data_IF_588586573756
#
_entry.id   IF_588586573756
#
_cell.length_a   1.000
_cell.length_b   1.000
_cell.length_c   1.000
_cell.angle_alpha   90.00
_cell.angle_beta   90.00
_cell.angle_gamma   90.00
#
_symmetry.space_group_name_H-M   'P 1'
#
loop_
_entity.id
_entity.type
_entity.pdbx_description
1 polymer ?
#
# COMPACT_ATOMS: atom_id res chain seq x y z
N UNK A 1 -0.31 20.86 -8.11
CA UNK A 1 -1.44 20.59 -8.23
C UNK A 1 -2.61 19.56 -8.59
N UNK A 2 -2.60 19.22 -9.81
CA UNK A 2 -3.22 18.05 -10.64
C UNK A 2 -2.34 17.07 -10.61
N UNK A 3 -1.02 16.93 -10.76
CA UNK A 3 0.24 16.04 -10.77
C UNK A 3 -0.21 15.00 -9.44
N UNK A 4 0.08 15.82 -8.13
CA UNK A 4 -0.27 15.31 -6.90
C UNK A 4 -2.06 14.79 -6.76
N UNK A 5 -2.64 14.97 -6.80
CA UNK A 5 -4.12 14.32 -7.34
C UNK A 5 -3.79 12.74 -7.59
N UNK A 6 -3.56 13.03 -9.03
CA UNK A 6 -3.26 11.77 -9.85
C UNK A 6 -2.38 10.55 -9.09
N UNK A 7 -1.49 11.16 -8.45
CA UNK A 7 -0.65 9.70 -7.56
C UNK A 7 -1.16 9.35 -6.65
N UNK A 8 -1.59 10.40 -6.10
CA UNK A 8 -2.81 9.95 -4.65
C UNK A 8 -3.46 8.74 -5.31
N UNK A 9 -4.41 9.20 -6.01
CA UNK A 9 -5.74 8.03 -6.50
C UNK A 9 -4.45 6.94 -6.74
N UNK A 10 -3.54 6.66 -7.73
CA UNK A 10 -2.65 6.01 -7.92
C UNK A 10 -2.27 4.60 -6.77
N UNK A 11 -1.73 5.79 -5.98
CA UNK A 11 -1.17 4.97 -4.13
C UNK A 11 -2.54 4.58 -3.68
N UNK A 12 -3.97 4.87 -3.50
CA UNK A 12 -5.22 4.72 -3.25
C UNK A 12 -5.17 3.08 -3.48
N UNK A 13 -5.06 3.43 -4.86
CA UNK A 13 -5.36 1.97 -5.47
C UNK A 13 -4.46 0.55 -5.18
N UNK A 14 -2.98 1.12 -4.92
CA UNK A 14 -1.82 0.26 -4.70
C UNK A 14 -2.67 -0.34 -3.74
N UNK A 15 -2.48 0.38 -2.38
CA UNK A 15 -3.21 0.05 -0.90
C UNK A 15 -4.63 -0.97 -1.27
N UNK A 16 -5.40 -0.57 -1.61
CA UNK A 16 -6.79 -1.54 -2.30
C UNK A 16 -6.32 -2.90 -2.41
N UNK A 17 -5.87 -2.66 -3.94
CA UNK A 17 -4.71 -3.89 -4.30
C UNK A 17 -4.17 -4.98 -2.98
N UNK A 18 -3.02 -4.37 -2.54
CA UNK A 18 -2.57 -4.68 -1.53
C UNK A 18 -3.36 -5.33 -0.14
N UNK A 19 -4.57 -5.08 0.28
CA UNK A 19 -5.86 -5.32 1.03
C UNK A 19 -6.06 -6.56 0.45
N UNK A 20 -6.40 -6.47 -1.18
CA UNK A 20 -6.93 -7.81 -1.61
C UNK A 20 -6.12 -8.93 -1.65
N UNK A 21 -4.60 -8.86 -2.19
CA UNK A 21 -3.66 -9.72 -1.40
C UNK A 21 -4.05 -9.93 -0.39
N UNK A 22 -4.04 -9.56 0.72
CA UNK A 22 -3.78 -9.77 2.08
C UNK A 22 -5.18 -10.81 2.37
N UNK A 23 -6.56 -10.47 2.23
CA UNK A 23 -7.55 -11.68 1.98
C UNK A 23 -7.36 -12.96 1.14
N UNK A 24 -6.87 -12.96 0.48
CA UNK A 24 -6.07 -14.26 -0.87
C UNK A 24 -5.63 -15.06 -0.17
N UNK A 25 -4.27 -14.27 0.54
CA UNK A 25 -3.14 -14.87 1.63
C UNK A 25 -3.79 -15.58 2.74
N UNK A 26 -4.55 -14.98 3.30
CA UNK A 26 -5.26 -15.50 4.04
C UNK A 26 -6.22 -17.11 3.97
N UNK A 27 -6.95 -17.02 2.64
CA UNK A 27 -7.62 -18.56 2.06
C UNK A 27 -6.81 -18.96 1.91
N UNK A 28 -5.58 -18.70 1.20
CA UNK A 28 -4.50 -20.06 0.99
C UNK A 28 -3.90 -20.19 1.78
N UNK A 29 -3.53 -19.75 3.19
CA UNK A 29 -2.89 -20.18 4.91
C UNK A 29 -3.79 -20.97 5.33
N UNK A 30 -5.56 -20.54 5.22
CA UNK A 30 -6.16 -21.42 5.70
C UNK A 30 -6.83 -23.01 4.98
N UNK A 31 -6.44 -23.00 3.71
CA UNK A 31 -6.41 -24.00 2.71
C UNK A 31 -5.32 -25.10 2.99
N UNK A 32 -3.94 -24.38 3.03
CA UNK A 32 -2.73 -25.13 3.68
C UNK A 32 -3.01 -25.84 5.03
N UNK A 33 -3.60 -25.10 5.82
CA UNK A 33 -4.19 -25.94 7.41
C UNK A 33 -5.03 -27.12 6.94
N UNK A 34 -6.00 -26.58 6.21
CA UNK A 34 -6.97 -28.00 6.03
C UNK A 34 -6.39 -28.86 5.29
N UNK A 35 -5.53 -28.67 4.34
CA UNK A 35 -4.55 -29.39 3.22
C UNK A 35 -3.64 -30.61 4.57
N UNK A 36 -3.32 -29.41 5.29
CA UNK A 36 -2.47 -30.11 6.83
C UNK A 36 -3.05 -31.01 7.57
N UNK A 37 -4.38 -30.81 7.61
CA UNK A 37 -5.00 -32.06 9.09
C UNK A 37 -5.63 -33.02 7.72
N UNK A 38 -5.96 -32.56 6.54
CA UNK A 38 -6.39 -34.28 5.91
C UNK A 38 -5.15 -34.81 5.49
N UNK A 39 -4.08 -34.48 5.39
CA UNK A 39 -2.96 -35.53 5.82
C UNK A 39 -2.87 -35.48 7.13
N UNK A 40 -2.54 -35.28 8.09
CA UNK A 40 -2.73 -35.84 8.95
C UNK A 40 -3.62 -37.03 9.20
N UNK A 41 -4.75 -36.82 9.03
CA UNK A 41 -5.92 -37.87 9.11
C UNK A 41 -5.40 -38.89 8.22
N UNK A 42 -4.98 -38.82 7.34
CA UNK A 42 -4.46 -39.79 6.21
C UNK A 42 -3.34 -40.94 6.60
N UNK A 43 -2.14 -40.05 7.64
CA UNK A 43 -0.99 -40.60 8.24
C UNK A 43 -1.31 -41.16 9.66
N UNK A 44 -2.30 -40.91 9.76
CA UNK A 44 -3.24 -41.84 11.13
C UNK A 44 -4.05 -42.94 10.37
N UNK A 45 -4.23 -43.01 9.19
CA UNK A 45 -5.38 -44.24 9.15
C UNK A 45 -4.28 -45.44 7.84
N UNK A 46 -3.15 -44.40 8.12
CA UNK A 46 -2.15 -45.74 6.82
C UNK A 46 -1.72 -46.33 7.84
N UNK A 47 -0.96 -45.40 9.77
CA UNK A 47 -0.85 -46.35 10.14
C UNK A 47 -1.43 -47.61 10.88
N UNK A 48 -2.36 -47.13 11.35
CA UNK A 48 -4.13 -47.93 11.20
C UNK A 48 -3.88 -49.42 10.35
N UNK A 49 -3.62 -49.20 8.93
CA UNK A 49 -3.12 -50.54 8.36
C UNK A 49 -2.42 -51.22 8.05
N UNK A 50 -1.16 -50.95 8.83
CA UNK A 50 -0.03 -51.54 9.09
C UNK A 50 0.55 -51.32 7.58
N UNK A 51 1.08 -52.69 7.44
CA UNK A 51 1.91 -52.90 6.29
C UNK A 51 1.58 -52.60 4.52
N UNK A 52 -0.18 -52.34 4.78
CA UNK A 52 -1.15 -52.03 3.14
C UNK A 52 -1.18 -50.70 3.46
N UNK A 53 -0.67 -50.06 4.97
CA UNK A 53 -1.02 -48.43 4.50
C UNK A 53 0.20 -47.80 4.20
N UNK A 54 1.71 -48.52 4.17
CA UNK A 54 2.78 -48.27 3.74
C UNK A 54 3.10 -46.72 2.73
N UNK A 55 2.33 -47.37 1.36
CA UNK A 55 2.06 -46.06 0.52
C UNK A 55 1.58 -45.32 0.65
N UNK A 56 0.54 -45.47 1.41
CA UNK A 56 -0.33 -44.01 2.08
C UNK A 56 0.44 -43.52 2.77
N UNK A 57 0.97 -43.94 3.47
CA UNK A 57 1.85 -43.16 4.47
C UNK A 57 3.06 -42.27 3.96
N UNK A 58 3.67 -42.68 2.57
CA UNK A 58 4.64 -41.89 2.21
C UNK A 58 3.83 -40.43 1.52
N UNK A 59 2.90 -40.99 0.72
CA UNK A 59 1.75 -39.82 0.32
C UNK A 59 1.37 -38.73 1.21
N UNK A 60 1.01 -39.72 2.24
CA UNK A 60 0.52 -38.06 3.67
C UNK A 60 1.68 -36.97 4.29
N UNK A 61 2.73 -37.93 4.03
CA UNK A 61 3.54 -37.10 4.23
C UNK A 61 4.50 -36.04 3.46
N UNK A 62 4.29 -36.93 2.03
CA UNK A 62 4.86 -35.32 1.31
C UNK A 62 3.51 -34.70 1.22
N UNK A 63 2.57 -34.71 1.12
CA UNK A 63 1.30 -33.29 1.51
C UNK A 63 1.24 -33.02 2.40
N UNK A 64 1.77 -33.31 3.54
CA UNK A 64 1.98 -32.46 4.62
C UNK A 64 3.20 -31.31 4.02
N UNK A 65 4.25 -32.17 3.79
CA UNK A 65 5.54 -31.13 2.80
C UNK A 65 5.34 -30.18 2.85
N UNK A 66 4.12 -30.34 1.63
CA UNK A 66 4.03 -29.62 0.53
C UNK A 66 2.71 -28.18 1.32
N UNK A 67 1.78 -28.71 2.22
CA UNK A 67 1.29 -27.76 2.94
C UNK A 67 2.03 -26.81 3.83
N UNK A 68 3.00 -27.09 4.34
CA UNK A 68 3.71 -26.53 5.28
C UNK A 68 5.02 -25.73 4.38
N UNK A 69 4.84 -25.65 3.18
CA UNK A 69 5.77 -24.93 2.30
C UNK A 69 4.61 -24.13 1.81
N UNK A 70 3.20 -24.67 1.13
CA UNK A 70 2.60 -23.23 1.40
C UNK A 70 2.14 -22.13 2.04
N UNK A 71 1.78 -22.66 3.11
CA UNK A 71 1.65 -21.63 4.21
C UNK A 71 3.06 -20.89 4.49
N UNK A 72 4.04 -21.31 4.46
CA UNK A 72 5.30 -20.04 4.81
C UNK A 72 5.55 -19.60 3.72
N UNK A 73 5.27 -20.20 2.39
CA UNK A 73 4.76 -19.02 1.01
C UNK A 73 3.80 -17.61 1.18
N UNK A 74 2.59 -18.29 1.68
CA UNK A 74 1.77 -17.30 1.98
C UNK A 74 2.07 -16.28 2.86
N UNK A 75 2.75 -17.03 4.09
CA UNK A 75 3.29 -15.95 5.35
C UNK A 75 4.50 -15.04 4.69
N UNK A 76 5.16 -15.00 3.79
CA UNK A 76 5.89 -14.36 2.83
C UNK A 76 5.68 -13.51 2.20
N UNK A 77 4.36 -14.01 1.40
CA UNK A 77 3.62 -12.82 0.48
C UNK A 77 2.65 -11.87 1.66
N UNK A 78 2.27 -12.12 2.38
CA UNK A 78 1.55 -10.64 3.62
C UNK A 78 2.88 -10.14 3.91
N UNK A 79 3.79 -10.76 4.65
CA UNK A 79 4.53 -9.96 4.67
C UNK A 79 5.12 -8.78 3.57
N UNK A 80 5.60 -9.45 2.37
CA UNK A 80 5.61 -8.28 1.17
C UNK A 80 4.39 -7.35 0.67
N UNK A 81 3.56 -7.66 1.05
CA UNK A 81 2.14 -7.02 0.83
C UNK A 81 1.84 -5.98 1.79
N UNK A 82 2.07 -6.53 3.01
CA UNK A 82 2.17 -5.28 3.97
C UNK A 82 3.64 -4.21 3.97
N UNK A 83 4.67 -4.68 3.31
CA UNK A 83 5.82 -3.77 3.37
C UNK A 83 5.75 -3.30 2.49
N UNK A 84 4.71 -3.31 1.07
CA UNK A 84 4.16 -2.35 0.05
C UNK A 84 3.09 -1.41 0.66
N UNK A 85 2.52 -1.62 0.95
CA UNK A 85 1.39 -1.36 1.79
C UNK A 85 1.66 0.26 2.86
N UNK A 86 2.70 -0.35 3.39
CA UNK A 86 3.55 0.74 4.44
C UNK A 86 4.36 2.06 4.12
N UNK A 87 4.57 1.18 2.69
CA UNK A 87 5.65 2.44 1.93
C UNK A 87 4.76 3.11 1.21
N UNK A 88 3.95 2.63 0.44
CA UNK A 88 2.95 3.24 0.15
C UNK A 88 1.98 4.32 0.80
N UNK A 89 1.71 4.69 1.66
CA UNK A 89 1.23 4.75 3.07
C UNK A 89 2.01 6.33 3.37
N UNK A 90 3.48 5.66 3.81
CA UNK A 90 4.79 6.34 3.77
C UNK A 90 4.34 7.69 2.80
N UNK A 91 4.53 7.11 1.14
CA UNK A 91 4.93 7.64 0.39
C UNK A 91 3.27 9.11 0.08
N UNK A 92 2.37 8.61 0.60
CA UNK A 92 1.35 9.30 0.39
C UNK A 92 1.33 10.32 1.53
N UNK A 93 1.77 10.62 2.81
CA UNK A 93 2.07 11.48 3.61
C UNK A 93 3.48 12.03 3.64
N UNK A 94 4.32 11.83 2.95
CA UNK A 94 5.02 13.11 1.93
C UNK A 94 4.75 13.69 1.06
N UNK A 95 3.70 13.05 0.27
CA UNK A 95 3.05 14.05 -0.50
C UNK A 95 2.56 15.39 -0.29
N UNK A 96 1.40 14.74 0.92
CA UNK A 96 0.12 15.49 1.69
C UNK A 96 1.44 16.73 1.83
N UNK A 97 2.42 16.32 2.48
CA UNK A 97 3.35 17.16 3.43
C UNK A 97 4.18 18.50 2.12
N UNK A 98 4.48 17.78 1.51
CA UNK A 98 4.58 18.60 -0.09
C UNK A 98 3.58 19.67 -1.05
N UNK A 99 2.51 18.94 -0.69
CA UNK A 99 1.18 19.50 -1.84
C UNK A 99 1.19 20.85 -0.34
N UNK A 100 1.08 20.90 0.74
CA UNK A 100 1.44 21.81 1.82
C UNK A 100 1.81 23.02 1.37
N UNK A 101 3.59 22.76 1.89
CA UNK A 101 4.52 23.57 1.71
C UNK A 101 4.28 24.62 0.06
N UNK A 102 3.80 23.87 -0.98
CA UNK A 102 3.48 24.36 -2.35
C UNK A 102 2.61 25.43 -2.51
N UNK A 103 1.28 25.53 -1.35
CA UNK A 103 0.31 26.05 -1.29
C UNK A 103 0.78 27.30 -0.22
N UNK A 104 1.98 27.06 0.28
CA UNK A 104 1.98 28.23 1.15
C UNK A 104 2.60 29.00 0.82
N UNK A 105 3.80 28.46 -0.49
CA UNK A 105 4.85 29.74 -0.64
C UNK A 105 4.11 30.06 -1.94
N UNK A 106 2.83 29.47 -2.70
CA UNK A 106 2.02 30.19 -3.77
C UNK A 106 0.90 31.74 -2.91
N UNK A 107 0.36 31.08 -2.12
CA UNK A 107 -0.23 32.35 -1.36
C UNK A 107 0.99 33.46 -0.83
N UNK A 108 1.95 32.87 -0.28
CA UNK A 108 3.11 34.00 -0.40
C UNK A 108 3.36 35.07 -1.12
N UNK A 109 3.68 34.46 -2.30
CA UNK A 109 3.89 35.06 -3.61
C UNK A 109 2.67 35.53 -4.17
N UNK A 110 1.60 35.09 -4.07
CA UNK A 110 0.25 36.05 -3.93
C UNK A 110 0.20 37.55 -3.23
N UNK A 111 0.46 37.42 -2.33
CA UNK A 111 0.28 38.33 -0.96
C UNK A 111 1.42 39.58 -1.24
N UNK A 112 2.97 39.13 -1.94
CA UNK A 112 3.89 39.91 -2.31
C UNK A 112 3.56 40.92 -4.03
N UNK A 113 2.28 39.76 -4.49
CA UNK A 113 1.77 40.23 -5.74
C UNK A 113 0.91 41.54 -5.33
N UNK A 114 0.08 41.61 -4.17
CA UNK A 114 -0.58 42.41 -4.17
C UNK A 114 -0.67 43.79 -3.56
N UNK A 115 0.76 43.47 -2.23
CA UNK A 115 1.27 44.31 -2.07
C UNK A 115 2.07 45.27 -3.11
N UNK A 116 2.58 44.79 -4.36
CA UNK A 116 3.44 45.68 -5.01
C UNK A 116 2.38 46.51 -6.38
N UNK A 117 0.87 45.67 -6.25
CA UNK A 117 -0.05 46.51 -7.30
C UNK A 117 -0.50 47.36 -6.46
N UNK A 118 -0.30 47.53 -4.76
CA UNK A 118 -1.00 48.85 -3.81
C UNK A 118 0.20 49.54 -4.32
N UNK A 119 1.34 49.05 -3.92
CA UNK A 119 2.47 50.61 -4.03
C UNK A 119 2.92 50.88 -5.40
N UNK A 120 2.13 50.09 -6.86
CA UNK A 120 2.28 50.30 -7.90
C UNK A 120 1.02 51.46 -8.28
N UNK A 121 -0.08 51.05 -7.34
CA UNK A 121 -1.00 52.52 -7.94
C UNK A 121 -1.32 53.48 -7.32
N UNK A 122 -0.59 53.62 -5.68
CA UNK A 122 -0.36 54.69 -4.74
C UNK A 122 0.89 55.20 -5.85
N UNK A 123 1.97 54.91 -6.24
CA UNK A 123 2.89 55.43 -6.86
C UNK A 123 2.29 56.45 -8.59
N UNK A 124 1.53 55.59 -8.86
CA UNK A 124 0.71 56.02 -10.26
C UNK A 124 0.09 57.61 -9.77
N UNK A 125 -1.04 57.14 -8.72
CA UNK A 125 -1.56 58.38 -8.36
C UNK A 125 -0.78 59.56 -8.07
N UNK A 126 0.26 59.49 -7.37
CA UNK A 126 1.22 60.64 -7.15
C UNK A 126 2.19 61.17 -8.15
N UNK A 127 2.22 60.38 -9.30
CA UNK A 127 2.56 61.01 -10.61
C UNK A 127 1.45 61.82 -11.35
N UNK A 128 0.33 61.06 -11.00
CA UNK A 128 -0.42 62.17 -12.13
C UNK A 128 -0.36 64.12 -11.10
N UNK A 129 -0.85 63.63 -9.52
CA UNK A 129 -0.62 64.65 -9.11
C UNK A 129 0.69 65.45 -9.26
N UNK A 130 1.60 64.92 -9.59
CA UNK A 130 3.00 65.44 -10.09
C UNK A 130 2.97 66.49 -11.54
N UNK A 131 2.35 65.84 -12.03
CA UNK A 131 2.10 66.46 -13.94
C UNK A 131 0.79 67.16 -13.75
N UNK A 132 0.02 67.35 -13.43
CA UNK A 132 -0.83 68.57 -13.50
C UNK A 132 -1.17 69.82 -12.19
N UNK A 133 0.40 69.64 -11.76
CA UNK A 133 1.16 71.17 -11.17
C UNK A 133 2.40 71.59 -11.94
#
# INVERSE_FOLDING_TARGET
AAVSVGTVTVMEKAVETTSRIAQVVEEVEFIADQTRLLALNAAIEAARAGEHGRGFAVVADEVTKLANRSGQAAEQIRTLATAVRDTTQSAMQELQVLASLDLSDTLRAQKKIMGMTEVMAAKNAALHESAEQ
#
